data_IF_294209268108
#
_entry.id   IF_294209268108
#
_cell.length_a   1.000
_cell.length_b   1.000
_cell.length_c   1.000
_cell.angle_alpha   90.00
_cell.angle_beta   90.00
_cell.angle_gamma   90.00
#
_symmetry.space_group_name_H-M   'P 1'
#
loop_
_entity.id
_entity.type
_entity.pdbx_description
1 polymer ?
#
# COMPACT_ATOMS: atom_id res chain seq x y z
N UNK A 1 15.22 19.70 -45.50
CA UNK A 1 13.73 19.39 -44.97
C UNK A 1 14.35 18.64 -43.85
N UNK A 2 13.69 19.14 -42.51
CA UNK A 2 13.84 18.65 -41.38
C UNK A 2 12.56 17.77 -40.77
N UNK A 3 13.06 16.83 -40.38
CA UNK A 3 12.16 15.59 -40.22
C UNK A 3 11.00 15.61 -39.17
N UNK A 4 9.77 15.29 -39.70
CA UNK A 4 8.97 15.55 -38.15
C UNK A 4 8.79 15.40 -36.89
N UNK A 5 8.84 16.47 -36.10
CA UNK A 5 9.03 16.06 -34.22
C UNK A 5 8.23 15.36 -33.62
N UNK A 6 8.56 13.88 -33.32
CA UNK A 6 7.49 13.29 -32.51
C UNK A 6 7.35 14.34 -31.36
N UNK A 7 5.81 14.88 -31.41
CA UNK A 7 5.61 15.30 -30.22
C UNK A 7 5.26 13.80 -29.40
N UNK A 8 6.63 13.66 -28.50
CA UNK A 8 6.53 13.05 -27.15
C UNK A 8 5.36 13.74 -26.39
N UNK A 9 4.79 13.35 -26.40
CA UNK A 9 3.56 13.28 -24.97
C UNK A 9 3.99 13.54 -23.94
N UNK A 10 3.95 14.38 -23.24
CA UNK A 10 4.85 14.79 -21.70
C UNK A 10 4.04 13.36 -21.25
N UNK A 11 4.76 12.41 -20.66
CA UNK A 11 4.01 11.74 -19.99
C UNK A 11 3.15 12.11 -18.73
N UNK A 12 2.18 11.90 -18.53
CA UNK A 12 1.31 12.52 -18.36
C UNK A 12 1.53 12.49 -16.48
N UNK A 13 1.77 13.46 -15.82
CA UNK A 13 2.50 13.02 -14.34
C UNK A 13 1.65 12.79 -13.57
N UNK A 14 1.39 11.56 -13.08
CA UNK A 14 -0.01 10.84 -12.81
C UNK A 14 0.10 12.23 -11.57
N UNK A 15 -1.02 12.89 -11.11
CA UNK A 15 -1.13 13.79 -10.09
C UNK A 15 -1.03 13.04 -8.82
N UNK A 16 -0.48 13.65 -7.96
CA UNK A 16 -0.37 13.44 -6.55
C UNK A 16 -1.16 12.66 -6.00
N UNK A 17 -3.12 12.61 -5.95
CA UNK A 17 -3.94 11.77 -5.62
C UNK A 17 -3.98 10.41 -6.82
N UNK A 18 -3.90 10.35 -7.77
CA UNK A 18 -4.20 9.26 -8.53
C UNK A 18 -2.83 8.80 -8.29
N UNK A 19 -1.69 8.80 -8.18
CA UNK A 19 -0.64 8.05 -7.38
C UNK A 19 -0.43 7.72 -6.24
N UNK A 20 -1.51 8.38 -5.29
CA UNK A 20 -1.65 7.79 -4.18
C UNK A 20 -2.75 6.56 -4.48
N UNK A 21 -3.50 7.25 -4.91
CA UNK A 21 -5.15 6.09 -5.22
C UNK A 21 -4.54 4.87 -5.59
N UNK A 22 -3.53 4.86 -6.51
CA UNK A 22 -2.88 3.45 -7.27
C UNK A 22 -1.87 2.97 -6.09
N UNK A 23 -1.36 4.00 -5.50
CA UNK A 23 -0.33 2.96 -4.58
C UNK A 23 -1.33 2.33 -3.50
N UNK A 24 -2.20 2.26 -3.13
CA UNK A 24 -3.10 1.77 -2.33
C UNK A 24 -3.81 0.36 -3.45
N UNK A 25 -4.28 0.73 -4.04
CA UNK A 25 -4.90 -0.29 -5.59
C UNK A 25 -3.48 -1.89 -5.27
N UNK A 26 -2.18 -0.49 -5.20
CA UNK A 26 -1.14 -2.02 -5.63
C UNK A 26 -1.09 -2.73 -4.31
N UNK A 27 -1.03 -1.71 -3.58
CA UNK A 27 -0.83 -2.30 -1.77
C UNK A 27 -1.71 -3.59 -1.59
N UNK A 28 -2.83 -2.74 -1.53
CA UNK A 28 -4.26 -3.96 -1.20
C UNK A 28 -3.93 -5.54 -2.30
N UNK A 29 -3.86 -5.05 -3.55
CA UNK A 29 -3.42 -6.69 -4.43
C UNK A 29 -2.79 -7.23 -3.76
N UNK A 30 -1.28 -6.65 -3.50
CA UNK A 30 -0.18 -7.93 -2.64
C UNK A 30 -0.14 -8.29 -1.08
N UNK A 31 -1.77 -7.87 -0.97
CA UNK A 31 -2.17 -8.50 0.51
C UNK A 31 -3.33 -9.54 -0.09
N UNK A 32 -4.04 -9.21 -0.77
CA UNK A 32 -5.37 -9.88 -1.24
C UNK A 32 -5.72 -11.26 -1.85
N UNK A 33 -6.43 -11.69 -1.72
CA UNK A 33 -6.26 -13.45 -2.80
C UNK A 33 -5.19 -14.44 -2.76
N UNK A 34 -4.68 -14.17 -1.14
CA UNK A 34 -3.72 -15.45 -0.58
C UNK A 34 -4.74 -16.62 0.20
N UNK A 35 -6.29 -15.78 0.19
CA UNK A 35 -6.74 -17.31 1.33
C UNK A 35 -8.41 -17.55 0.42
N UNK A 36 -8.37 -16.68 -1.10
CA UNK A 36 -9.15 -17.54 -1.95
C UNK A 36 -9.78 -16.03 -3.27
N UNK A 37 -10.25 -14.88 -2.61
CA UNK A 37 -10.77 -13.59 -3.39
C UNK A 37 -10.01 -12.62 -3.46
N UNK A 38 -9.53 -12.22 -4.55
CA UNK A 38 -8.59 -11.10 -5.23
C UNK A 38 -9.32 -9.91 -5.08
N UNK A 39 -10.45 -9.71 -4.72
CA UNK A 39 -11.18 -8.31 -4.77
C UNK A 39 -11.31 -8.15 -3.31
N UNK A 40 -11.08 -9.47 -2.14
CA UNK A 40 -11.43 -8.67 -0.35
C UNK A 40 -10.35 -8.92 0.13
N UNK A 41 -10.20 -8.59 1.21
CA UNK A 41 -8.94 -9.36 2.64
C UNK A 41 -9.74 -9.95 3.31
N UNK A 42 -8.92 -10.62 3.75
CA UNK A 42 -9.27 -12.00 5.11
C UNK A 42 -9.01 -10.71 6.54
N UNK A 43 -9.36 -10.91 7.15
CA UNK A 43 -9.07 -10.70 8.33
C UNK A 43 -8.03 -10.54 9.17
N UNK A 44 -7.31 -11.73 8.23
CA UNK A 44 -5.83 -12.29 8.52
C UNK A 44 -5.11 -11.41 7.28
N UNK A 45 -5.33 -11.44 5.75
CA UNK A 45 -4.66 -10.61 5.25
C UNK A 45 -4.42 -8.90 5.73
N UNK A 46 -5.80 -8.25 5.72
CA UNK A 46 -5.47 -6.86 6.32
C UNK A 46 -4.65 -6.90 7.87
N UNK A 47 -4.42 -8.04 8.63
CA UNK A 47 -4.20 -7.85 9.77
C UNK A 47 -2.37 -7.70 9.09
N UNK A 48 -2.13 -8.81 8.12
CA UNK A 48 -1.05 -8.57 7.61
C UNK A 48 -0.30 -7.36 6.66
N UNK A 49 -1.13 -6.87 6.36
CA UNK A 49 -0.92 -5.44 5.75
C UNK A 49 -0.78 -3.98 6.50
N UNK A 50 -1.47 -4.34 7.75
CA UNK A 50 -1.53 -2.70 8.92
C UNK A 50 -0.60 -3.54 9.36
N UNK A 51 0.17 -4.53 9.85
CA UNK A 51 1.61 -4.82 10.62
C UNK A 51 2.66 -4.35 9.99
N UNK A 52 2.50 -4.76 8.43
CA UNK A 52 4.02 -4.49 7.14
C UNK A 52 4.02 -3.24 6.79
N UNK A 53 3.26 -2.75 6.61
CA UNK A 53 2.46 -1.09 5.63
C UNK A 53 2.24 0.01 6.41
N UNK A 54 1.42 -0.72 7.59
CA UNK A 54 1.50 0.81 8.44
C UNK A 54 1.67 0.67 9.33
N UNK A 55 2.39 1.64 9.85
CA UNK A 55 3.54 1.02 11.50
C UNK A 55 2.73 1.47 12.83
N UNK A 56 1.38 1.79 12.43
CA UNK A 56 0.14 1.61 13.32
C UNK A 56 0.51 0.36 14.09
N UNK A 57 0.91 -0.80 14.20
CA UNK A 57 1.44 -2.27 14.86
C UNK A 57 2.21 -2.15 15.67
N UNK A 58 3.20 -0.71 15.78
CA UNK A 58 4.23 -0.47 16.47
C UNK A 58 3.72 0.61 17.93
N UNK A 59 2.79 0.95 17.67
CA UNK A 59 2.08 1.77 18.63
C UNK A 59 1.21 0.68 19.78
N UNK A 60 1.74 0.57 21.06
CA UNK A 60 0.89 -0.49 21.95
C UNK A 60 1.47 -1.95 22.01
N UNK A 61 2.71 -1.94 22.39
CA UNK A 61 3.11 -2.77 23.29
C UNK A 61 4.67 -2.16 24.14
N UNK A 62 4.03 -0.92 24.69
CA UNK A 62 4.85 -0.34 26.28
C UNK A 62 4.16 -0.79 27.45
N UNK A 63 4.05 -2.76 27.38
CA UNK A 63 3.25 -2.38 29.03
C UNK A 63 4.54 -2.78 29.94
N UNK A 64 4.31 -1.77 30.99
CA UNK A 64 4.92 -1.26 31.73
C UNK A 64 4.45 -2.35 32.50
N UNK A 65 4.42 -3.27 33.21
CA UNK A 65 4.34 -4.28 34.05
C UNK A 65 5.60 -5.27 35.10
N UNK A 66 5.95 -3.80 35.45
CA UNK A 66 7.14 -4.80 36.37
C UNK A 66 6.77 -5.13 37.37
N UNK A 67 6.65 -6.73 37.65
CA UNK A 67 6.99 -7.69 38.23
C UNK A 67 6.66 -7.06 39.92
N UNK A 68 5.55 -7.34 40.69
CA UNK A 68 6.11 -7.75 42.15
C UNK A 68 7.21 -8.96 42.81
N UNK A 69 7.96 -8.03 43.60
CA UNK A 69 8.38 -8.84 44.85
C UNK A 69 8.25 -8.12 45.77
#
# INVERSE_FOLDING_TARGET
MPRGSTHHRPAEMARPLDQAIGTLVVIFHKYSGKEGDKNTLSKKELKELIQKELSIGAVSMAGDGVTGV
#
